data_IF_974581097910
#
_entry.id   IF_974581097910
#
_cell.length_a   1.000
_cell.length_b   1.000
_cell.length_c   1.000
_cell.angle_alpha   90.00
_cell.angle_beta   90.00
_cell.angle_gamma   90.00
#
_symmetry.space_group_name_H-M   'P 1'
#
loop_
_entity.id
_entity.type
_entity.pdbx_description
1 polymer ?
#
# COMPACT_ATOMS: atom_id res chain seq x y z
N UNK A 1 9.31 -6.53 37.57
CA UNK A 1 9.94 -6.33 36.79
C UNK A 1 10.04 -7.29 35.48
N UNK A 2 9.54 -8.67 34.98
CA UNK A 2 9.79 -9.28 34.30
C UNK A 2 8.52 -9.86 33.37
N UNK A 3 7.62 -9.44 34.26
CA UNK A 3 5.76 -9.48 33.97
C UNK A 3 5.85 -8.68 33.08
N UNK A 4 6.43 -7.80 32.87
CA UNK A 4 6.36 -6.26 32.56
C UNK A 4 6.27 -6.28 30.75
N UNK A 5 7.97 -6.68 30.82
CA UNK A 5 8.67 -7.23 29.64
C UNK A 5 7.91 -8.29 29.01
N UNK A 6 7.53 -9.43 29.70
CA UNK A 6 6.53 -10.20 28.75
C UNK A 6 5.51 -9.72 27.80
N UNK A 7 4.33 -9.02 28.86
CA UNK A 7 3.16 -8.46 28.57
C UNK A 7 3.88 -6.97 27.06
N UNK A 8 4.83 -6.79 27.04
CA UNK A 8 4.88 -5.43 26.25
C UNK A 8 5.74 -6.06 25.24
N UNK A 9 6.69 -7.16 25.17
CA UNK A 9 6.86 -7.90 23.83
C UNK A 9 5.82 -8.58 23.34
N UNK A 10 4.46 -9.36 24.16
CA UNK A 10 3.73 -9.95 23.50
C UNK A 10 2.57 -9.13 22.52
N UNK A 11 2.49 -7.94 23.43
CA UNK A 11 1.62 -6.83 22.69
C UNK A 11 2.10 -6.52 21.56
N UNK A 12 3.32 -6.27 21.51
CA UNK A 12 4.59 -5.59 20.30
C UNK A 12 4.31 -6.58 18.87
N UNK A 13 4.30 -8.34 19.75
CA UNK A 13 3.97 -9.01 18.32
C UNK A 13 2.77 -9.04 18.19
N UNK A 14 1.76 -9.00 18.76
CA UNK A 14 0.37 -8.88 18.46
C UNK A 14 0.27 -7.50 17.70
N UNK A 15 0.48 -6.45 17.53
CA UNK A 15 0.59 -5.41 16.67
C UNK A 15 1.10 -5.72 15.51
N UNK A 16 2.61 -6.40 15.46
CA UNK A 16 3.15 -6.49 14.21
C UNK A 16 2.29 -7.52 13.39
N UNK A 17 1.93 -8.61 14.04
CA UNK A 17 0.66 -9.67 13.51
C UNK A 17 -0.45 -8.99 12.59
N UNK A 18 -1.39 -8.22 13.76
CA UNK A 18 -2.24 -7.63 12.64
C UNK A 18 -2.00 -7.01 11.62
N UNK A 19 -1.10 -6.14 11.85
CA UNK A 19 -0.44 -5.07 10.01
C UNK A 19 -0.12 -5.93 9.72
N UNK A 20 1.05 -7.08 9.69
CA UNK A 20 1.02 -8.11 8.58
C UNK A 20 -0.20 -8.57 7.79
N UNK A 21 -1.05 -8.96 8.42
CA UNK A 21 -2.64 -9.95 8.39
C UNK A 21 -3.49 -8.95 7.61
N UNK A 22 -3.53 -8.37 8.17
CA UNK A 22 -4.78 -6.64 7.06
C UNK A 22 -4.08 -5.94 6.38
N UNK A 23 -2.69 -5.44 6.56
CA UNK A 23 -2.02 -5.27 5.00
C UNK A 23 -2.34 -5.93 3.95
N UNK A 24 -1.68 -7.20 4.28
CA UNK A 24 -1.27 -8.92 3.61
C UNK A 24 -2.31 -9.08 3.05
N UNK A 25 -3.53 -9.07 3.54
CA UNK A 25 -4.81 -9.65 3.45
C UNK A 25 -5.42 -10.05 2.15
N UNK A 26 -5.38 -8.97 1.53
CA UNK A 26 -5.85 -8.48 -0.30
C UNK A 26 -4.85 -10.13 -0.63
N UNK A 27 -3.45 -9.89 -0.56
CA UNK A 27 -2.10 -10.65 -1.25
C UNK A 27 -2.92 -12.36 -0.79
N UNK A 28 -2.85 -12.99 0.66
CA UNK A 28 -3.13 -13.88 0.88
C UNK A 28 -4.67 -14.52 0.45
N UNK A 29 -5.66 -13.69 0.07
CA UNK A 29 -7.12 -14.32 -0.21
C UNK A 29 -6.60 -14.08 -1.75
N UNK A 30 -5.92 -13.47 -2.58
CA UNK A 30 -5.83 -13.75 -3.96
C UNK A 30 -5.11 -14.93 -4.08
N UNK A 31 -4.01 -15.00 -3.32
CA UNK A 31 -2.83 -16.60 -3.47
C UNK A 31 -3.82 -18.07 -2.91
N UNK A 32 -4.78 -18.04 -2.13
CA UNK A 32 -5.48 -18.66 -1.65
C UNK A 32 -6.58 -19.16 -2.70
N UNK A 33 -7.42 -18.20 -3.19
CA UNK A 33 -8.54 -18.46 -4.30
C UNK A 33 -7.54 -19.07 -5.35
N UNK A 34 -6.54 -18.31 -5.87
CA UNK A 34 -6.04 -18.65 -6.97
C UNK A 34 -5.24 -19.93 -6.97
N UNK A 35 -4.84 -20.86 -5.63
CA UNK A 35 -4.41 -22.05 -5.63
C UNK A 35 -5.31 -22.61 -6.23
N UNK A 36 -6.64 -22.35 -5.29
CA UNK A 36 -8.06 -23.16 -5.47
C UNK A 36 -8.50 -23.23 -7.06
N UNK A 37 -8.01 -22.12 -7.84
CA UNK A 37 -8.98 -21.95 -8.86
C UNK A 37 -7.61 -22.63 -10.27
N UNK A 38 -6.33 -22.30 -10.18
CA UNK A 38 -5.27 -22.03 -11.01
C UNK A 38 -4.50 -23.33 -10.34
N UNK A 39 -4.48 -23.77 -9.38
CA UNK A 39 -3.29 -25.30 -9.00
C UNK A 39 -1.76 -24.42 -8.58
N UNK A 40 -0.95 -25.50 -9.35
CA UNK A 40 0.46 -24.89 -9.19
C UNK A 40 0.72 -23.77 -10.03
N UNK A 41 -0.29 -23.18 -11.21
CA UNK A 41 0.40 -22.46 -12.29
C UNK A 41 -0.28 -20.90 -11.81
N UNK A 42 -0.22 -21.00 -10.06
CA UNK A 42 -0.45 -19.73 -9.61
C UNK A 42 0.67 -18.50 -9.83
N UNK A 43 1.97 -18.97 -9.60
CA UNK A 43 3.09 -17.71 -9.59
C UNK A 43 3.22 -17.13 -11.19
N UNK A 44 2.46 -18.56 -11.93
CA UNK A 44 3.07 -17.86 -13.19
C UNK A 44 1.53 -16.66 -13.98
N UNK A 45 0.58 -16.75 -13.17
CA UNK A 45 -0.24 -15.66 -13.53
C UNK A 45 -0.20 -14.32 -12.60
N UNK A 46 0.07 -14.47 -11.29
CA UNK A 46 0.49 -13.76 -10.03
C UNK A 46 1.31 -12.49 -10.39
N UNK A 47 2.52 -13.95 -10.49
CA UNK A 47 4.30 -12.96 -10.71
C UNK A 47 4.60 -12.27 -12.13
N UNK A 48 4.19 -13.21 -13.23
CA UNK A 48 4.60 -12.21 -14.55
C UNK A 48 4.34 -11.45 -15.32
N UNK A 49 2.94 -11.34 -14.28
CA UNK A 49 2.16 -9.78 -14.82
C UNK A 49 3.02 -8.43 -13.66
N UNK A 50 4.05 -8.78 -13.35
CA UNK A 50 4.75 -7.74 -12.34
C UNK A 50 5.51 -6.90 -13.21
N UNK A 51 5.86 -7.25 -14.10
CA UNK A 51 6.55 -6.95 -15.24
C UNK A 51 5.75 -5.94 -16.35
N UNK A 52 4.69 -5.68 -16.12
CA UNK A 52 3.86 -4.73 -17.29
C UNK A 52 4.65 -3.74 -17.14
N UNK A 53 4.97 -3.30 -18.87
CA UNK A 53 5.86 -2.25 -19.01
C UNK A 53 5.26 -1.06 -19.17
N UNK A 54 5.16 -0.04 -18.15
CA UNK A 54 4.69 0.88 -18.35
C UNK A 54 5.33 2.44 -19.00
N UNK A 55 5.02 3.62 -19.00
CA UNK A 55 5.81 4.22 -19.96
C UNK A 55 6.48 4.77 -18.90
N UNK A 56 7.29 5.78 -18.79
CA UNK A 56 8.11 6.55 -17.71
C UNK A 56 7.37 7.32 -17.57
N UNK A 57 7.25 8.06 -18.40
CA UNK A 57 6.43 9.10 -17.89
C UNK A 57 5.33 9.22 -16.94
N UNK A 58 4.94 8.17 -16.82
CA UNK A 58 3.66 7.75 -15.64
C UNK A 58 4.28 7.93 -13.92
N UNK A 59 5.36 7.48 -14.39
CA UNK A 59 6.07 7.92 -12.95
C UNK A 59 6.63 9.31 -12.75
N UNK A 60 6.06 10.42 -13.29
CA UNK A 60 6.23 11.86 -12.95
C UNK A 60 4.62 12.47 -12.65
N UNK A 61 3.74 11.65 -12.43
CA UNK A 61 2.43 11.92 -12.40
C UNK A 61 1.82 11.76 -11.27
N UNK A 62 2.42 10.50 -10.55
CA UNK A 62 2.16 10.46 -8.92
C UNK A 62 3.16 11.73 -8.02
N UNK A 63 4.30 11.60 -7.96
CA UNK A 63 5.63 12.61 -8.11
C UNK A 63 5.14 14.19 -8.16
N UNK A 64 3.95 14.66 -8.93
CA UNK A 64 3.95 15.76 -9.78
C UNK A 64 2.28 16.32 -8.45
N UNK A 65 1.55 15.32 -9.08
CA UNK A 65 0.29 14.77 -8.34
C UNK A 65 0.50 15.13 -6.50
N UNK A 66 1.38 13.92 -5.47
CA UNK A 66 1.10 14.29 -4.40
C UNK A 66 2.40 15.88 -4.06
N UNK A 67 3.01 16.35 -4.64
CA UNK A 67 3.57 17.53 -4.54
C UNK A 67 2.71 18.36 -4.23
N UNK A 68 1.25 17.96 -5.73
CA UNK A 68 0.89 19.16 -5.91
C UNK A 68 -0.67 19.69 -4.56
N UNK A 69 -0.77 18.13 -4.02
CA UNK A 69 -1.98 18.17 -3.47
C UNK A 69 -0.99 18.68 -1.88
N UNK A 70 0.28 18.35 -1.79
CA UNK A 70 0.85 19.34 -0.16
C UNK A 70 1.08 20.30 -0.58
N UNK A 71 1.92 20.89 -1.19
CA UNK A 71 1.87 22.67 -1.70
C UNK A 71 0.25 23.20 -1.39
N UNK A 72 -0.74 22.53 -1.97
CA UNK A 72 -2.51 23.11 -2.04
C UNK A 72 -3.02 22.59 -0.45
N UNK A 73 -2.00 21.88 0.30
CA UNK A 73 -2.98 21.66 1.60
C UNK A 73 -2.16 22.42 2.44
N UNK A 74 -1.19 22.40 2.07
CA UNK A 74 -0.07 23.64 3.12
C UNK A 74 -0.68 25.29 2.43
N UNK A 75 -0.78 25.50 1.40
CA UNK A 75 -1.28 26.94 0.99
C UNK A 75 -2.59 27.20 2.25
N UNK A 76 -3.73 25.91 2.52
CA UNK A 76 -4.88 26.65 2.54
C UNK A 76 -5.01 25.94 4.03
N UNK A 77 -3.95 25.05 4.37
CA UNK A 77 -3.80 25.44 5.75
C UNK A 77 -3.21 26.52 6.55
N UNK A 78 -2.45 27.57 5.89
CA UNK A 78 -1.03 28.52 6.57
C UNK A 78 -2.41 29.83 6.10
N UNK A 79 -3.08 29.90 5.64
CA UNK A 79 -4.59 30.81 5.04
C UNK A 79 -5.75 30.31 6.49
N UNK A 80 -5.62 29.50 7.20
CA UNK A 80 -6.53 29.23 8.59
C UNK A 80 -6.06 28.99 10.02
N UNK A 81 -4.86 28.43 9.70
CA UNK A 81 -4.31 27.88 11.18
C UNK A 81 -2.56 28.79 11.35
N UNK A 82 -2.38 29.91 10.59
CA UNK A 82 -1.02 30.14 10.56
C UNK A 82 0.06 29.46 9.51
N UNK A 83 0.94 30.10 9.73
CA UNK A 83 2.22 29.54 9.04
C UNK A 83 3.16 28.28 9.93
N UNK A 84 2.14 26.70 9.06
CA UNK A 84 3.00 25.77 9.87
C UNK A 84 4.51 25.44 9.14
N UNK A 85 5.62 25.20 9.96
CA UNK A 85 7.05 25.18 9.49
C UNK A 85 6.81 23.87 9.05
N UNK A 86 7.20 22.94 7.93
CA UNK A 86 8.24 21.63 7.92
C UNK A 86 9.31 21.14 8.85
N UNK A 87 9.11 20.47 9.58
CA UNK A 87 9.59 20.13 10.42
C UNK A 87 10.89 19.66 9.59
N UNK A 88 11.92 19.67 9.01
CA UNK A 88 12.58 18.97 7.88
C UNK A 88 13.71 17.63 8.85
N UNK A 89 13.79 17.97 10.07
CA UNK A 89 14.53 17.33 10.82
C UNK A 89 13.93 15.63 11.04
N UNK A 90 12.21 15.34 10.56
CA UNK A 90 11.68 14.28 10.29
C UNK A 90 12.16 13.90 9.06
N UNK A 91 12.95 14.19 8.30
CA UNK A 91 13.45 13.42 7.16
C UNK A 91 14.29 12.43 7.22
N UNK A 92 14.64 12.04 8.68
CA UNK A 92 15.55 11.06 9.02
C UNK A 92 14.54 9.58 8.74
N UNK A 93 13.36 10.24 9.29
CA UNK A 93 12.23 8.55 8.94
C UNK A 93 11.63 8.25 7.72
N UNK A 94 12.37 9.35 7.29
CA UNK A 94 11.43 9.29 5.61
C UNK A 94 12.11 8.04 5.66
N UNK A 95 13.02 7.82 4.56
CA UNK A 95 13.57 6.86 4.06
C UNK A 95 13.32 5.64 4.51
N UNK A 96 13.35 5.29 6.26
CA UNK A 96 12.64 3.65 6.04
C UNK A 96 11.22 4.09 6.41
N UNK A 97 10.77 4.90 6.29
CA UNK A 97 9.08 5.10 6.16
C UNK A 97 8.94 4.80 4.72
N UNK A 98 9.24 5.12 3.62
CA UNK A 98 9.17 5.20 2.66
C UNK A 98 9.53 3.45 2.01
N UNK A 99 10.10 3.23 2.49
CA UNK A 99 10.39 1.20 2.59
C UNK A 99 9.33 0.53 2.66
N UNK A 100 8.64 1.46 3.82
CA UNK A 100 7.90 -0.01 4.97
C UNK A 100 6.21 0.63 3.98
N UNK A 101 5.93 1.63 3.57
CA UNK A 101 4.97 2.11 3.10
C UNK A 101 5.01 1.60 1.59
N UNK A 102 6.19 1.55 0.60
CA UNK A 102 6.61 0.75 -0.68
C UNK A 102 6.05 -0.85 -0.66
N UNK A 103 6.35 -1.23 0.33
CA UNK A 103 6.33 -3.18 0.61
C UNK A 103 4.95 -3.05 1.23
N UNK A 104 4.67 -2.04 1.60
CA UNK A 104 3.30 -2.40 2.25
C UNK A 104 1.95 -2.64 1.15
N UNK A 105 1.77 -1.16 0.29
CA UNK A 105 1.09 -1.13 -1.03
C UNK A 105 1.66 -2.01 -2.16
N UNK A 106 2.88 -2.60 -2.44
CA UNK A 106 3.43 -3.54 -3.18
C UNK A 106 2.46 -4.92 -3.10
N UNK A 107 2.29 -4.94 -1.50
CA UNK A 107 1.44 -6.29 -1.12
C UNK A 107 -0.19 -6.35 -1.73
N UNK A 108 -0.64 -5.47 -1.45
CA UNK A 108 -1.79 -4.93 -1.32
C UNK A 108 -2.01 -4.39 -2.76
N UNK A 109 -1.39 -4.10 -3.88
CA UNK A 109 -1.73 -3.87 -5.44
C UNK A 109 -1.40 -5.23 -6.06
N UNK A 110 -0.87 -6.30 -5.34
CA UNK A 110 -0.70 -7.81 -5.90
C UNK A 110 -2.05 -8.34 -5.66
N UNK A 111 -2.23 -7.87 -4.52
CA UNK A 111 -3.74 -8.47 -4.12
C UNK A 111 -5.21 -8.49 -4.87
N UNK A 112 -5.33 -6.50 -5.18
CA UNK A 112 -6.12 -5.63 -5.79
C UNK A 112 -6.13 -5.70 -6.81
N UNK A 113 -4.86 -5.82 -7.70
CA UNK A 113 -4.95 -5.13 -8.95
C UNK A 113 -4.82 -6.24 -9.78
N UNK A 114 -3.86 -7.57 -9.46
CA UNK A 114 -4.18 -8.60 -9.96
C UNK A 114 -4.70 -9.90 -10.13
N UNK A 115 -5.60 -9.88 -8.98
CA UNK A 115 -6.68 -11.03 -8.83
C UNK A 115 -8.04 -10.49 -8.68
N UNK A 116 -7.92 -9.43 -8.08
CA UNK A 116 -9.51 -8.97 -7.92
C UNK A 116 -10.16 -7.80 -9.05
N UNK A 117 -9.21 -6.97 -9.29
CA UNK A 117 -9.75 -6.16 -10.37
C UNK A 117 -9.95 -6.86 -12.17
N UNK A 118 -9.21 -7.71 -12.25
CA UNK A 118 -9.60 -8.38 -14.01
C UNK A 118 -10.95 -9.18 -13.84
N UNK A 119 -11.28 -9.44 -12.68
CA UNK A 119 -12.69 -10.09 -12.28
C UNK A 119 -13.97 -9.43 -12.67
N UNK A 120 -13.38 -8.27 -11.57
CA UNK A 120 -14.59 -6.56 -11.42
C UNK A 120 -14.62 -6.51 -12.81
N UNK A 121 -13.74 -6.07 -13.44
CA UNK A 121 -13.75 -5.22 -15.02
C UNK A 121 -14.93 -5.92 -15.93
N UNK A 122 -15.06 -7.14 -15.62
CA UNK A 122 -16.15 -7.65 -16.52
C UNK A 122 -17.73 -7.00 -16.55
N UNK A 123 -17.53 -5.85 -15.54
CA UNK A 123 -18.44 -5.25 -15.31
C UNK A 123 -17.64 -3.58 -16.08
N UNK A 124 -18.58 -2.59 -16.46
CA UNK A 124 -18.01 -1.00 -16.96
C UNK A 124 -16.75 -0.53 -16.04
N UNK A 125 -15.94 0.16 -15.93
CA UNK A 125 -14.57 0.84 -15.50
C UNK A 125 -15.28 1.21 -14.26
N UNK A 126 -16.37 2.22 -14.36
CA UNK A 126 -17.19 2.70 -13.40
C UNK A 126 -17.72 1.86 -11.92
N UNK A 127 -18.23 1.16 -12.70
CA UNK A 127 -18.90 0.39 -11.54
C UNK A 127 -17.98 -0.28 -10.75
N UNK A 128 -16.63 -0.86 -11.66
CA UNK A 128 -15.77 -1.42 -11.19
C UNK A 128 -14.50 -0.53 -9.87
N UNK A 129 -15.04 0.25 -9.85
CA UNK A 129 -14.24 1.58 -9.24
C UNK A 129 -15.14 1.81 -7.99
N UNK A 130 -16.28 1.18 -7.81
CA UNK A 130 -17.35 2.12 -6.89
C UNK A 130 -17.12 0.65 -5.81
N UNK A 131 -17.22 -0.51 -6.19
CA UNK A 131 -17.00 -1.88 -5.46
C UNK A 131 -15.54 -2.40 -4.82
#
# INVERSE_FOLDING_TARGET
MGLSLIRYVSSSFKRLLFFLIGDGSPTFAAIIVSLIEYGKKVSEYLLDSLVEKFSKIWFLAPILLSFSIMVFSLGVLSMFAGVNYVNLQRLVVFVPVLISTFLQNMWEEIGWRRYALPKLQKYNAFYSSML
#
